data_IF_452768201762
#
_entry.id   IF_452768201762
#
_cell.length_a   1.000
_cell.length_b   1.000
_cell.length_c   1.000
_cell.angle_alpha   90.00
_cell.angle_beta   90.00
_cell.angle_gamma   90.00
#
_symmetry.space_group_name_H-M   'P 1'
#
loop_
_entity.id
_entity.type
_entity.pdbx_description
1 polymer ?
#
# COMPACT_ATOMS: atom_id res chain seq x y z
N UNK A 1 14.91 33.26 -28.32
CA UNK A 1 14.39 34.20 -29.84
C UNK A 1 13.13 33.65 -29.96
N UNK A 2 12.25 33.84 -28.86
CA UNK A 2 11.14 33.10 -28.79
C UNK A 2 9.70 33.71 -29.53
N UNK A 3 8.59 33.02 -29.91
CA UNK A 3 8.03 33.62 -31.29
C UNK A 3 6.52 33.34 -30.43
N UNK A 4 5.81 34.43 -29.99
CA UNK A 4 4.71 34.72 -29.30
C UNK A 4 3.87 34.87 -30.44
N UNK A 5 2.18 34.08 -30.46
CA UNK A 5 1.58 33.92 -31.20
C UNK A 5 0.77 35.12 -31.07
N UNK A 6 0.65 35.83 -32.41
CA UNK A 6 -0.44 37.19 -31.91
C UNK A 6 -1.90 36.66 -32.08
N UNK A 7 -2.23 36.72 -30.94
CA UNK A 7 -4.31 35.97 -30.59
C UNK A 7 -4.75 37.14 -31.62
N UNK A 8 -5.21 37.08 -32.33
CA UNK A 8 -5.98 37.65 -33.42
C UNK A 8 -7.38 38.28 -32.60
N UNK A 9 -7.88 38.91 -32.11
CA UNK A 9 -9.16 39.55 -31.34
C UNK A 9 -9.93 39.93 -32.59
N UNK A 10 -10.64 39.29 -33.24
CA UNK A 10 -12.11 39.74 -33.77
C UNK A 10 -12.77 40.50 -33.03
N UNK A 11 -12.89 41.77 -32.95
CA UNK A 11 -13.96 42.97 -32.41
C UNK A 11 -14.75 42.72 -33.35
N UNK A 12 -15.83 42.21 -33.39
CA UNK A 12 -17.21 42.62 -34.32
C UNK A 12 -17.49 43.87 -34.40
N UNK A 13 -17.32 44.48 -35.34
CA UNK A 13 -17.98 45.98 -35.38
C UNK A 13 -19.16 46.05 -35.01
N UNK A 14 -19.85 46.46 -34.10
CA UNK A 14 -21.24 46.73 -33.78
C UNK A 14 -22.26 45.95 -34.00
N UNK A 15 -22.38 45.30 -32.72
CA UNK A 15 -23.42 44.53 -32.25
C UNK A 15 -24.37 45.74 -31.62
N UNK A 16 -25.65 45.80 -32.06
CA UNK A 16 -26.82 47.23 -31.72
C UNK A 16 -27.48 45.75 -30.41
N UNK A 17 -27.18 45.82 -29.58
CA UNK A 17 -27.47 44.89 -28.37
C UNK A 17 -29.42 44.90 -27.99
N UNK A 18 -29.34 46.12 -28.65
CA UNK A 18 -30.71 46.69 -28.49
C UNK A 18 -31.97 46.21 -29.35
N UNK A 19 -31.91 45.62 -30.19
CA UNK A 19 -32.45 45.97 -31.54
C UNK A 19 -33.00 44.08 -31.72
N UNK A 20 -32.25 42.69 -31.65
CA UNK A 20 -31.72 41.81 -32.10
C UNK A 20 -32.62 40.63 -31.01
N UNK A 21 -33.75 40.82 -31.18
CA UNK A 21 -34.49 39.91 -30.21
C UNK A 21 -34.32 38.44 -30.25
N UNK A 22 -33.56 38.09 -31.46
CA UNK A 22 -33.31 36.88 -32.08
C UNK A 22 -31.85 36.30 -30.87
N UNK A 23 -30.79 37.53 -31.14
CA UNK A 23 -29.65 37.45 -30.54
C UNK A 23 -29.99 36.87 -29.18
N UNK A 24 -30.61 37.73 -28.50
CA UNK A 24 -31.48 37.73 -27.00
C UNK A 24 -31.49 36.22 -26.36
N UNK A 25 -32.51 35.45 -27.47
CA UNK A 25 -32.89 33.94 -27.83
C UNK A 25 -31.72 33.35 -27.66
N UNK A 26 -31.14 33.39 -28.38
CA UNK A 26 -29.95 32.46 -28.60
C UNK A 26 -29.30 32.49 -27.18
N UNK A 27 -28.47 33.69 -26.86
CA UNK A 27 -27.81 34.16 -25.57
C UNK A 27 -28.64 33.23 -24.43
N UNK A 28 -30.18 33.04 -24.35
CA UNK A 28 -30.43 32.47 -23.62
C UNK A 28 -30.50 30.99 -23.49
N UNK A 29 -30.87 30.60 -24.05
CA UNK A 29 -30.42 29.13 -24.63
C UNK A 29 -29.04 28.76 -24.30
N UNK A 30 -28.26 29.33 -25.03
CA UNK A 30 -26.38 29.19 -24.07
C UNK A 30 -26.24 29.35 -23.01
N UNK A 31 -26.84 30.02 -22.26
CA UNK A 31 -26.30 30.38 -21.19
C UNK A 31 -27.35 29.04 -20.39
N UNK A 32 -28.59 29.00 -20.74
CA UNK A 32 -29.10 27.55 -20.34
C UNK A 32 -28.85 26.09 -19.89
N UNK A 33 -28.08 26.40 -21.31
CA UNK A 33 -27.85 24.82 -22.14
C UNK A 33 -26.33 24.46 -20.99
N UNK A 34 -25.30 25.77 -21.20
CA UNK A 34 -24.07 25.90 -19.82
C UNK A 34 -24.75 25.71 -19.01
N UNK A 35 -25.53 26.25 -17.64
CA UNK A 35 -26.10 26.19 -16.59
C UNK A 35 -26.60 24.31 -16.33
N UNK A 36 -27.44 23.54 -17.37
CA UNK A 36 -27.42 22.10 -17.04
C UNK A 36 -26.30 21.64 -17.28
N UNK A 37 -25.60 21.98 -18.47
CA UNK A 37 -24.15 20.99 -18.25
C UNK A 37 -22.96 21.59 -16.75
N UNK A 38 -23.10 22.56 -15.91
CA UNK A 38 -22.59 22.87 -14.77
C UNK A 38 -23.42 22.05 -14.24
N UNK A 39 -24.29 22.04 -13.77
CA UNK A 39 -25.30 21.42 -12.96
C UNK A 39 -25.00 19.98 -12.79
N UNK A 40 -25.20 19.23 -14.14
CA UNK A 40 -25.20 18.09 -14.03
C UNK A 40 -23.64 17.31 -13.78
N UNK A 41 -22.41 17.92 -14.29
CA UNK A 41 -21.06 17.54 -13.95
C UNK A 41 -21.01 18.10 -12.70
N UNK A 42 -21.89 18.60 -11.50
CA UNK A 42 -21.40 18.66 -10.27
C UNK A 42 -22.40 17.83 -9.99
N UNK A 43 -23.59 17.36 -10.30
CA UNK A 43 -24.51 16.54 -9.80
C UNK A 43 -23.72 14.83 -10.15
N UNK A 44 -23.13 14.75 -10.71
CA UNK A 44 -22.35 13.68 -11.59
C UNK A 44 -20.96 13.87 -10.16
N UNK A 45 -20.17 14.34 -9.72
CA UNK A 45 -18.79 14.79 -9.06
C UNK A 45 -19.41 14.12 -7.43
N UNK A 46 -20.88 14.05 -7.17
CA UNK A 46 -21.71 14.28 -5.69
C UNK A 46 -21.82 13.13 -5.73
N UNK A 47 -21.87 11.83 -7.02
CA UNK A 47 -22.27 10.55 -6.97
C UNK A 47 -21.27 9.50 -6.52
N UNK A 48 -19.89 10.01 -6.23
CA UNK A 48 -19.17 9.03 -6.27
C UNK A 48 -19.26 9.04 -4.21
N UNK A 49 -20.55 8.35 -3.80
CA UNK A 49 -20.69 8.06 -2.67
C UNK A 49 -19.23 6.55 -2.13
N UNK A 50 -18.52 6.69 -1.52
CA UNK A 50 -17.79 5.60 -0.94
C UNK A 50 -18.55 4.50 -0.43
N UNK A 51 -18.96 3.63 -1.24
CA UNK A 51 -19.76 2.39 -0.97
C UNK A 51 -18.75 1.65 0.15
N UNK A 52 -19.32 1.66 1.64
CA UNK A 52 -18.71 0.99 2.76
C UNK A 52 -18.72 -0.51 2.45
N UNK A 53 -19.62 -1.00 1.34
CA UNK A 53 -19.79 -2.24 0.76
C UNK A 53 -18.95 -3.08 -0.15
N UNK A 54 -18.28 -1.97 -0.73
CA UNK A 54 -17.32 -2.09 -1.73
C UNK A 54 -15.83 -2.52 -1.09
N UNK A 55 -15.53 -1.88 0.49
CA UNK A 55 -14.41 -1.90 1.02
C UNK A 55 -14.05 -3.55 1.24
N UNK A 56 -13.31 -3.90 0.88
CA UNK A 56 -12.83 -5.48 1.37
C UNK A 56 -13.03 -5.71 2.75
N UNK A 57 -14.20 -7.08 2.96
CA UNK A 57 -14.39 -7.40 3.99
C UNK A 57 -13.32 -7.95 5.00
N UNK A 58 -12.55 -7.87 4.03
CA UNK A 58 -10.81 -7.98 5.17
C UNK A 58 -9.50 -7.92 4.32
N UNK A 59 -9.26 -6.89 5.52
CA UNK A 59 -7.96 -5.93 4.68
C UNK A 59 -6.90 -7.30 5.77
N UNK A 60 -5.89 -7.16 4.82
CA UNK A 60 -4.37 -7.71 5.13
C UNK A 60 -3.24 -6.66 5.06
N UNK A 61 -2.80 -7.03 6.87
CA UNK A 61 -2.06 -6.35 7.38
C UNK A 61 -0.97 -6.99 8.15
N UNK A 62 -0.19 -7.05 6.71
CA UNK A 62 1.01 -7.98 6.97
C UNK A 62 2.67 -7.09 7.36
N UNK A 63 3.67 -7.63 7.89
CA UNK A 63 4.66 -6.98 8.22
C UNK A 63 5.48 -8.11 7.72
N UNK A 64 6.74 -7.69 7.27
CA UNK A 64 7.85 -8.80 7.00
C UNK A 64 8.68 -8.88 8.26
N UNK A 65 9.15 -9.83 8.76
CA UNK A 65 9.78 -10.13 10.19
C UNK A 65 11.33 -10.98 9.30
N UNK A 66 12.52 -10.65 9.46
CA UNK A 66 14.05 -10.92 9.03
C UNK A 66 14.78 -11.73 10.10
N UNK A 67 15.00 -12.68 9.27
CA UNK A 67 16.34 -13.18 10.62
C UNK A 67 17.88 -13.35 9.92
N UNK A 68 17.79 -12.64 8.86
CA UNK A 68 18.60 -11.69 8.40
C UNK A 68 19.70 -10.94 9.56
N UNK A 69 20.73 -11.57 9.73
CA UNK A 69 21.86 -10.89 10.69
C UNK A 69 20.87 -10.61 11.81
N UNK A 70 20.21 -11.73 12.23
CA UNK A 70 18.97 -11.45 13.44
C UNK A 70 18.79 -9.90 13.65
N UNK A 71 18.49 -9.17 12.79
CA UNK A 71 17.69 -7.77 12.95
C UNK A 71 16.60 -8.13 13.14
N UNK A 72 15.41 -8.75 13.29
CA UNK A 72 14.48 -9.04 13.95
C UNK A 72 14.11 -10.06 14.58
N UNK A 73 14.66 -11.32 14.44
CA UNK A 73 14.25 -12.78 15.26
C UNK A 73 15.56 -13.62 14.81
N UNK A 74 16.34 -14.64 15.32
CA UNK A 74 15.82 -14.57 16.06
C UNK A 74 17.37 -13.64 16.95
N UNK A 75 17.55 -13.51 18.32
CA UNK A 75 19.12 -12.40 19.19
C UNK A 75 19.21 -13.35 20.11
N UNK A 76 18.49 -14.53 20.10
CA UNK A 76 19.15 -15.50 21.04
C UNK A 76 19.35 -16.74 20.18
N UNK A 77 20.68 -16.96 20.61
CA UNK A 77 21.22 -18.59 20.28
C UNK A 77 21.01 -19.97 20.96
N UNK A 78 20.26 -20.50 20.11
CA UNK A 78 20.14 -21.88 20.49
C UNK A 78 20.87 -22.86 19.96
N UNK A 79 21.96 -22.68 21.49
CA UNK A 79 22.89 -23.53 21.90
C UNK A 79 23.04 -24.41 23.23
N UNK A 80 21.80 -24.24 23.88
CA UNK A 80 21.41 -24.84 24.92
C UNK A 80 20.19 -25.02 24.86
N UNK A 81 19.12 -25.84 25.45
CA UNK A 81 17.68 -26.10 26.11
C UNK A 81 17.44 -24.52 26.50
N UNK A 82 18.13 -23.50 27.36
CA UNK A 82 17.60 -22.51 27.83
C UNK A 82 17.32 -21.53 26.47
N UNK A 83 18.68 -22.11 25.58
CA UNK A 83 18.32 -20.78 24.42
C UNK A 83 17.41 -21.12 23.36
N UNK A 84 17.33 -22.44 23.40
CA UNK A 84 16.04 -22.71 22.37
C UNK A 84 14.79 -22.22 22.98
N UNK A 85 14.29 -22.06 24.46
CA UNK A 85 13.59 -21.66 24.74
C UNK A 85 13.24 -20.51 25.05
N UNK A 86 14.10 -19.53 25.14
CA UNK A 86 14.59 -18.17 25.03
C UNK A 86 14.27 -17.57 23.42
N UNK A 87 14.67 -18.17 22.23
CA UNK A 87 14.25 -17.99 21.39
C UNK A 87 12.46 -17.90 20.58
N UNK A 88 12.21 -19.28 21.04
CA UNK A 88 10.72 -19.43 21.33
C UNK A 88 10.33 -18.56 21.64
N UNK A 89 10.05 -18.31 23.31
CA UNK A 89 9.39 -17.06 23.39
C UNK A 89 10.14 -15.75 22.82
N UNK A 90 11.10 -15.05 22.70
CA UNK A 90 10.87 -14.29 21.82
C UNK A 90 10.24 -13.92 20.70
N UNK A 91 9.88 -15.38 19.41
CA UNK A 91 9.14 -15.39 18.52
C UNK A 91 7.63 -14.82 19.07
N UNK A 92 7.38 -15.79 20.23
CA UNK A 92 6.19 -15.32 20.82
C UNK A 92 5.63 -14.04 20.93
N UNK A 93 6.42 -13.66 21.82
CA UNK A 93 6.61 -12.30 22.39
C UNK A 93 6.39 -11.10 20.79
N UNK A 94 6.93 -11.14 19.72
CA UNK A 94 7.28 -10.17 18.71
C UNK A 94 5.39 -10.66 18.21
N UNK A 95 4.99 -11.71 18.08
CA UNK A 95 3.75 -12.45 17.06
C UNK A 95 2.57 -11.55 18.21
N UNK A 96 2.20 -12.05 19.53
CA UNK A 96 1.78 -10.87 20.27
C UNK A 96 1.72 -10.02 20.41
N UNK A 97 2.49 -8.95 20.15
CA UNK A 97 2.67 -7.21 19.87
C UNK A 97 2.30 -6.99 18.51
N UNK A 98 2.67 -8.20 17.82
CA UNK A 98 1.90 -7.78 16.25
C UNK A 98 0.70 -7.35 16.22
N UNK A 99 0.08 -8.68 17.09
CA UNK A 99 -1.70 -9.11 17.01
C UNK A 99 -1.88 -7.85 17.81
N UNK A 100 -1.67 -6.93 18.88
CA UNK A 100 -1.86 -6.11 19.97
C UNK A 100 -2.22 -4.91 18.95
N UNK A 101 -1.34 -4.97 17.53
CA UNK A 101 -1.14 -3.57 16.56
C UNK A 101 -2.41 -3.81 15.42
N UNK A 102 -2.56 -4.86 15.88
CA UNK A 102 -3.65 -5.65 14.84
C UNK A 102 -3.17 -6.06 13.20
N UNK A 103 -1.95 -6.38 13.44
CA UNK A 103 -0.84 -6.94 12.37
C UNK A 103 -1.91 -8.51 12.24
N UNK A 104 -2.27 -8.99 11.01
CA UNK A 104 -3.20 -10.29 10.90
C UNK A 104 -2.58 -11.32 9.93
N UNK A 105 -1.13 -10.94 9.30
CA UNK A 105 0.10 -11.39 8.81
C UNK A 105 1.34 -10.93 9.24
N UNK A 106 2.08 -12.31 8.80
CA UNK A 106 3.44 -12.21 9.33
C UNK A 106 4.33 -12.81 7.75
N UNK A 107 5.01 -12.37 7.34
CA UNK A 107 6.12 -12.85 6.18
C UNK A 107 7.21 -13.11 6.82
N UNK A 108 7.26 -14.52 7.03
CA UNK A 108 8.86 -14.58 8.24
C UNK A 108 9.93 -14.95 6.72
N UNK A 109 11.22 -14.27 7.01
CA UNK A 109 12.22 -15.13 5.93
C UNK A 109 12.53 -16.01 6.22
N UNK A 110 12.69 -17.48 5.44
CA UNK A 110 12.80 -18.55 5.70
C UNK A 110 14.20 -19.30 5.64
N UNK A 111 14.80 -17.96 4.46
CA UNK A 111 15.62 -18.45 3.40
C UNK A 111 16.78 -17.14 3.52
N UNK A 112 18.11 -16.77 3.55
CA UNK A 112 18.86 -16.40 3.57
C UNK A 112 20.43 -16.54 2.93
N UNK A 113 20.90 -16.12 1.39
CA UNK A 113 22.10 -16.31 1.26
C UNK A 113 22.08 -17.84 1.21
N UNK A 114 21.27 -18.51 0.71
CA UNK A 114 21.70 -20.07 0.51
C UNK A 114 21.85 -20.95 1.74
N UNK A 115 20.88 -20.49 3.21
CA UNK A 115 20.96 -21.23 4.12
C UNK A 115 19.53 -20.74 4.70
N UNK A 116 18.94 -21.54 5.79
CA UNK A 116 17.28 -21.72 5.63
C UNK A 116 17.59 -21.76 7.40
N UNK A 117 16.24 -21.56 7.87
CA UNK A 117 16.18 -22.02 9.31
C UNK A 117 14.85 -23.34 9.62
N UNK A 118 14.97 -23.97 8.54
CA UNK A 118 14.22 -25.40 8.34
C UNK A 118 14.72 -26.58 8.15
N UNK A 119 14.74 -27.65 8.58
CA UNK A 119 14.92 -29.23 7.90
C UNK A 119 14.63 -29.00 6.32
N UNK A 120 16.17 -29.02 5.97
CA UNK A 120 16.60 -29.26 4.41
C UNK A 120 17.62 -30.45 4.11
N UNK A 121 17.40 -31.07 3.16
CA UNK A 121 18.66 -32.18 2.80
C UNK A 121 19.33 -31.17 1.83
N UNK A 122 19.22 -29.72 1.54
CA UNK A 122 19.92 -29.09 0.11
C UNK A 122 20.57 -28.15 0.78
N UNK A 123 20.00 -27.61 1.83
CA UNK A 123 20.78 -26.21 1.89
C UNK A 123 20.96 -26.26 3.47
N UNK A 124 22.13 -25.58 4.06
CA UNK A 124 22.82 -25.79 5.51
C UNK A 124 21.74 -25.09 6.38
N UNK A 125 21.83 -25.53 7.52
CA UNK A 125 21.32 -23.98 8.62
C UNK A 125 21.72 -22.73 8.45
N UNK A 126 20.90 -22.22 8.77
CA UNK A 126 21.12 -20.48 8.74
C UNK A 126 22.37 -20.12 10.53
N UNK A 127 23.46 -19.74 10.05
CA UNK A 127 24.16 -19.21 11.38
C UNK A 127 23.28 -18.33 12.26
N UNK A 128 21.79 -17.57 12.11
CA UNK A 128 21.26 -16.48 12.88
C UNK A 128 20.80 -17.53 14.14
N UNK A 129 20.64 -18.68 14.15
CA UNK A 129 19.82 -19.83 14.51
C UNK A 129 21.04 -20.17 16.41
N UNK A 130 22.07 -20.49 15.71
CA UNK A 130 22.98 -21.27 16.67
C UNK A 130 24.11 -20.29 16.67
N UNK A 131 24.30 -19.46 16.29
CA UNK A 131 25.57 -18.57 15.87
C UNK A 131 26.62 -19.09 15.11
N UNK A 132 26.43 -20.43 14.66
CA UNK A 132 27.73 -21.43 13.65
C UNK A 132 26.83 -21.87 12.56
N UNK A 133 27.36 -21.30 11.34
CA UNK A 133 26.38 -21.70 10.14
C UNK A 133 26.47 -23.07 9.84
N UNK A 134 25.22 -23.72 9.22
CA UNK A 134 25.66 -25.20 9.00
C UNK A 134 24.77 -26.31 10.48
N UNK A 135 25.00 -25.94 11.50
CA UNK A 135 24.39 -26.35 12.43
C UNK A 135 23.14 -26.33 13.18
N UNK A 136 22.65 -27.50 13.72
CA UNK A 136 20.71 -27.60 13.52
C UNK A 136 20.94 -26.82 14.56
N UNK A 137 19.43 -26.09 15.07
CA UNK A 137 19.09 -25.55 16.53
C UNK A 137 18.97 -26.42 17.72
N UNK A 138 18.14 -28.13 17.09
CA UNK A 138 17.79 -29.08 18.11
C UNK A 138 16.16 -28.85 18.27
N UNK A 139 15.71 -28.06 17.43
CA UNK A 139 14.59 -28.19 17.62
C UNK A 139 13.80 -27.54 15.64
N UNK A 140 12.65 -27.75 15.30
CA UNK A 140 12.12 -27.03 14.14
C UNK A 140 11.09 -26.19 14.75
N UNK A 141 12.30 -24.65 14.03
CA UNK A 141 11.77 -23.44 13.83
C UNK A 141 10.68 -22.99 13.26
N UNK A 142 10.10 -23.63 12.39
CA UNK A 142 8.68 -23.19 11.67
C UNK A 142 7.87 -24.27 12.09
N UNK A 143 7.68 -25.14 13.19
CA UNK A 143 7.11 -26.35 14.13
C UNK A 143 6.91 -26.88 15.56
N UNK A 144 7.12 -25.13 15.85
CA UNK A 144 6.82 -25.26 17.53
C UNK A 144 5.60 -24.41 17.30
#
# INVERSE_FOLDING_TARGET
MAFVPETFILYPEKLNFASDKAAYTYMKRYIFSLYICITGCLAAMATQRFDPLSSPKRETRAVWLTTFSSLDWPKNKATSPAGIKAQQDELCRILDRLKEVNINTVLLQTRVRGSVIYPSAIEPWDGCLTGTPGRAPGYDPLGF
#
